data_IF_014094265682
#
_entry.id   IF_014094265682
#
_cell.length_a   1.000
_cell.length_b   1.000
_cell.length_c   1.000
_cell.angle_alpha   90.00
_cell.angle_beta   90.00
_cell.angle_gamma   90.00
#
_symmetry.space_group_name_H-M   'P 1'
#
loop_
_entity.id
_entity.type
_entity.pdbx_description
1 polymer ?
#
# COMPACT_ATOMS: atom_id res chain seq x y z
N UNK A 1 -4.22 19.45 3.05
CA UNK A 1 -4.37 17.78 2.14
C UNK A 1 -4.01 16.55 3.38
N UNK A 2 -4.57 15.92 3.85
CA UNK A 2 -4.39 15.00 4.49
C UNK A 2 -3.84 13.68 3.89
N UNK A 3 -2.79 13.35 4.32
CA UNK A 3 -1.92 12.16 3.72
C UNK A 3 -2.53 11.05 3.97
N UNK A 4 -2.56 10.29 2.55
CA UNK A 4 -3.27 8.78 2.41
C UNK A 4 -2.68 8.00 3.38
N UNK A 5 -3.61 7.72 4.61
CA UNK A 5 -2.76 6.59 4.89
C UNK A 5 -3.04 4.96 4.44
N UNK A 6 -1.64 4.63 4.36
CA UNK A 6 -1.78 3.35 3.98
C UNK A 6 -0.68 2.16 4.42
N UNK A 7 -0.98 0.69 4.51
CA UNK A 7 -0.53 -0.06 5.71
C UNK A 7 0.17 -1.47 4.70
N UNK A 8 1.23 -2.31 4.88
CA UNK A 8 1.93 -3.09 3.70
C UNK A 8 1.51 -4.63 4.60
N UNK A 9 0.95 -5.55 3.77
CA UNK A 9 1.11 -7.02 4.29
C UNK A 9 1.47 -7.87 3.39
N UNK A 10 2.09 -8.24 4.53
CA UNK A 10 3.90 -9.27 3.15
C UNK A 10 3.00 -10.79 3.55
N UNK A 11 2.76 -11.31 2.64
CA UNK A 11 2.57 -12.48 2.67
C UNK A 11 4.28 -13.22 2.87
N UNK A 12 3.86 -14.33 3.51
CA UNK A 12 5.32 -15.75 3.93
C UNK A 12 6.36 -15.80 2.96
N UNK A 13 5.94 -15.36 0.98
CA UNK A 13 6.84 -14.95 0.18
C UNK A 13 7.75 -13.39 0.00
N UNK A 14 7.53 -12.61 1.25
CA UNK A 14 7.84 -11.31 1.12
C UNK A 14 7.34 -10.56 -0.16
N UNK A 15 5.96 -10.88 -0.30
CA UNK A 15 5.25 -9.81 -1.54
C UNK A 15 4.65 -9.34 -1.03
N UNK A 16 4.47 -7.96 -1.16
CA UNK A 16 3.84 -6.63 -0.53
C UNK A 16 2.89 -6.37 -0.94
N UNK A 17 1.28 -6.69 -0.31
CA UNK A 17 -0.07 -6.23 -0.78
C UNK A 17 0.00 -4.24 0.16
N UNK A 18 -0.16 -3.48 -0.90
CA UNK A 18 -0.90 -2.13 0.10
C UNK A 18 -2.49 -2.06 0.27
N UNK A 19 -2.41 -1.78 1.53
CA UNK A 19 -3.96 -1.59 2.32
C UNK A 19 -4.09 -0.61 2.38
N UNK A 20 -5.25 -0.03 1.95
CA UNK A 20 -5.32 1.56 1.96
C UNK A 20 -6.96 1.57 2.72
N UNK A 21 -7.07 1.84 3.66
CA UNK A 21 -8.64 1.59 4.29
C UNK A 21 -9.33 3.22 3.63
N UNK A 22 -10.79 3.32 3.16
CA UNK A 22 -11.10 4.11 2.36
C UNK A 22 -12.01 5.08 3.26
N UNK A 23 -11.51 6.31 3.97
CA UNK A 23 -12.04 7.51 4.91
C UNK A 23 -13.47 7.95 4.72
N UNK A 24 -13.97 7.31 3.69
CA UNK A 24 -15.49 7.58 3.40
C UNK A 24 -16.34 5.99 4.33
N UNK A 25 -16.05 4.94 4.12
CA UNK A 25 -16.84 3.44 4.96
C UNK A 25 -15.87 3.10 5.53
N UNK A 26 -14.52 3.20 5.53
CA UNK A 26 -13.43 2.41 6.51
C UNK A 26 -13.05 1.01 5.76
N UNK A 27 -13.53 0.64 4.42
CA UNK A 27 -13.38 -0.44 3.96
C UNK A 27 -12.22 -0.55 3.49
N UNK A 28 -11.61 -1.93 3.19
CA UNK A 28 -10.14 -1.83 2.92
C UNK A 28 -9.59 -2.06 2.06
N UNK A 29 -8.71 -0.87 0.88
CA UNK A 29 -8.91 -1.72 -0.64
C UNK A 29 -7.49 -2.23 -0.71
N UNK A 30 -7.16 -3.50 -1.41
CA UNK A 30 -5.96 -4.17 -1.39
C UNK A 30 -5.28 -3.97 -2.40
N UNK A 31 -4.12 -4.05 -3.05
CA UNK A 31 -4.17 -4.06 -4.18
C UNK A 31 -2.13 -4.49 -4.23
N UNK A 32 -1.86 -5.17 -4.86
CA UNK A 32 -0.06 -5.38 -4.66
C UNK A 32 0.66 -4.77 -5.48
N UNK A 33 1.77 -4.22 -4.43
CA UNK A 33 2.85 -3.17 -4.64
C UNK A 33 3.28 -3.33 -5.89
N UNK A 34 3.65 -4.70 -5.99
CA UNK A 34 4.31 -5.01 -7.60
C UNK A 34 3.55 -4.45 -8.79
N UNK A 35 2.55 -4.53 -9.06
CA UNK A 35 1.84 -4.70 -9.80
C UNK A 35 0.78 -3.19 -10.04
N UNK A 36 1.20 -2.04 -9.13
CA UNK A 36 0.27 -0.82 -9.02
C UNK A 36 1.36 0.23 -9.46
N UNK A 37 0.89 0.73 -10.35
CA UNK A 37 1.34 1.99 -11.15
C UNK A 37 0.92 3.42 -10.27
N UNK A 38 2.34 4.04 -10.63
CA UNK A 38 1.68 5.38 -10.17
C UNK A 38 0.48 5.90 -10.90
N UNK A 39 -0.50 6.87 -10.38
CA UNK A 39 -1.73 6.87 -10.99
C UNK A 39 -2.90 6.10 -10.67
N UNK A 40 -2.58 5.17 -10.24
CA UNK A 40 -3.55 3.66 -10.12
C UNK A 40 -4.49 4.32 -9.17
N UNK A 41 -5.85 4.65 -9.51
CA UNK A 41 -6.72 4.91 -8.75
C UNK A 41 -7.40 3.49 -8.23
N UNK A 42 -7.87 3.50 -6.81
CA UNK A 42 -8.28 2.42 -6.33
C UNK A 42 -9.65 3.03 -6.08
N UNK A 43 -10.62 2.41 -5.96
CA UNK A 43 -11.85 2.19 -5.99
C UNK A 43 -12.51 1.75 -4.53
N UNK A 44 -13.36 2.20 -3.87
CA UNK A 44 -13.63 1.72 -3.03
C UNK A 44 -15.16 1.08 -3.21
N UNK A 45 -15.69 0.20 -2.68
CA UNK A 45 -17.37 -0.63 -2.88
C UNK A 45 -18.12 0.68 -2.85
N UNK A 46 -18.14 1.52 -1.58
CA UNK A 46 -18.82 2.58 -1.45
C UNK A 46 -18.59 3.85 -2.62
N UNK A 47 -18.00 3.53 -3.60
CA UNK A 47 -17.48 4.93 -4.70
C UNK A 47 -16.60 5.51 -4.48
N UNK A 48 -16.15 5.78 -3.46
CA UNK A 48 -14.92 6.11 -2.80
C UNK A 48 -13.59 6.36 -3.68
N UNK A 49 -12.72 7.14 -3.92
CA UNK A 49 -11.49 7.10 -5.21
C UNK A 49 -10.47 7.76 -4.41
N UNK A 50 -9.39 6.86 -4.05
CA UNK A 50 -8.01 6.80 -3.93
C UNK A 50 -6.85 6.71 -4.47
N UNK A 51 -6.50 7.89 -5.00
CA UNK A 51 -5.98 8.06 -6.17
C UNK A 51 -4.39 7.64 -5.31
N UNK A 52 -3.72 6.22 -5.92
CA UNK A 52 -1.95 6.17 -5.52
C UNK A 52 -1.48 6.79 -6.46
N UNK A 53 -0.55 7.68 -6.19
CA UNK A 53 0.62 9.20 -6.26
C UNK A 53 2.02 7.71 -6.41
N UNK A 54 2.85 8.50 -7.10
CA UNK A 54 4.18 8.25 -7.28
C UNK A 54 4.74 8.19 -5.61
N UNK A 55 4.67 9.12 -5.08
CA UNK A 55 5.22 9.45 -3.33
C UNK A 55 4.01 8.61 -2.82
N UNK A 56 3.36 7.78 -2.88
CA UNK A 56 2.58 7.03 -2.03
C UNK A 56 3.23 5.56 -2.22
N UNK A 57 3.67 5.28 -3.33
CA UNK A 57 4.28 4.38 -3.91
C UNK A 57 5.56 3.87 -3.62
N UNK A 58 6.62 5.18 -3.90
CA UNK A 58 7.81 5.03 -3.10
C UNK A 58 7.88 5.49 -1.56
N UNK A 59 7.10 5.45 -0.92
CA UNK A 59 7.06 5.54 0.62
C UNK A 59 6.66 3.98 1.36
N UNK A 60 5.89 3.63 0.46
CA UNK A 60 5.84 1.81 0.54
C UNK A 60 6.87 1.08 -0.23
N UNK A 61 7.63 1.11 -1.00
CA UNK A 61 8.72 0.90 -1.49
C UNK A 61 10.06 1.05 -0.03
N UNK A 62 9.90 1.94 0.04
CA UNK A 62 10.73 2.20 1.22
C UNK A 62 10.64 1.45 2.37
N UNK A 63 9.70 1.39 2.74
CA UNK A 63 8.89 0.67 3.67
C UNK A 63 9.05 -1.09 3.98
N UNK A 64 8.86 -1.31 2.85
CA UNK A 64 8.99 -2.80 2.62
C UNK A 64 10.55 -2.88 2.47
N UNK A 65 11.35 -2.23 1.85
CA UNK A 65 12.81 -2.08 1.64
C UNK A 65 13.56 -2.43 2.92
N UNK A 66 12.90 -1.53 4.06
CA UNK A 66 13.37 -1.65 5.36
C UNK A 66 12.55 -2.95 6.19
N UNK A 67 11.37 -3.31 5.52
CA UNK A 67 10.87 -4.63 6.23
C UNK A 67 11.80 -6.00 6.03
N UNK A 68 12.22 -5.97 4.62
CA UNK A 68 12.56 -6.76 4.06
C UNK A 68 14.22 -6.95 4.84
N UNK A 69 15.30 -5.35 5.31
CA UNK A 69 16.22 -5.70 6.05
C UNK A 69 16.18 -5.93 6.88
N UNK A 70 15.28 -5.81 8.09
CA UNK A 70 14.71 -6.25 9.25
C UNK A 70 14.50 -7.46 9.48
N UNK A 71 14.22 -8.22 8.16
CA UNK A 71 14.11 -9.93 8.62
C UNK A 71 15.49 -10.30 7.80
N UNK A 72 16.55 -10.01 7.35
CA UNK A 72 17.94 -10.00 6.29
C UNK A 72 18.45 -10.24 7.79
N UNK A 73 18.36 -9.04 8.98
CA UNK A 73 19.17 -9.45 9.78
C UNK A 73 18.75 -10.37 10.88
N UNK A 74 17.42 -10.81 10.63
CA UNK A 74 17.18 -11.98 11.94
C UNK A 74 17.55 -13.30 11.12
N UNK A 75 17.78 -13.63 10.32
CA UNK A 75 18.62 -14.83 9.33
C UNK A 75 19.61 -15.33 9.73
#
# INVERSE_FOLDING_TARGET
>A
MKPLSFDLDLDKHLNATLVVACTACGHEMRRHLKSTAPDTVLRCDCGHEATMTTHHLLAAQRRLASIKSAYQVAA
#
